data_IF_147813859295
#
_entry.id   IF_147813859295
#
_cell.length_a   1.000
_cell.length_b   1.000
_cell.length_c   1.000
_cell.angle_alpha   90.00
_cell.angle_beta   90.00
_cell.angle_gamma   90.00
#
_symmetry.space_group_name_H-M   'P 1'
#
loop_
_entity.id
_entity.type
_entity.pdbx_description
1 polymer ?
#
# COMPACT_ATOMS: atom_id res chain seq x y z
N UNK A 1 -23.92 28.61 19.68
CA UNK A 1 -24.51 27.38 19.64
C UNK A 1 -24.96 27.12 18.03
N UNK A 2 -24.05 26.20 17.78
CA UNK A 2 -24.15 25.93 16.54
C UNK A 2 -25.36 24.44 16.90
N UNK A 3 -25.99 24.47 16.11
CA UNK A 3 -27.29 23.36 16.23
C UNK A 3 -26.46 21.91 16.11
N UNK A 4 -26.94 20.93 17.46
CA UNK A 4 -25.62 20.04 17.96
C UNK A 4 -26.28 18.49 17.01
N UNK A 5 -26.35 18.68 16.34
CA UNK A 5 -25.91 17.46 15.34
C UNK A 5 -25.29 16.30 16.32
N UNK A 6 -25.78 15.51 16.67
CA UNK A 6 -24.97 14.29 17.25
C UNK A 6 -24.07 13.39 16.22
N UNK A 7 -22.95 13.08 16.87
CA UNK A 7 -21.96 12.26 16.01
C UNK A 7 -22.99 10.77 16.08
N UNK A 8 -22.81 10.24 14.45
CA UNK A 8 -23.11 9.02 15.32
C UNK A 8 -21.70 7.74 14.96
N UNK A 9 -22.17 6.72 15.31
CA UNK A 9 -21.13 5.68 15.68
C UNK A 9 -21.93 4.60 14.77
N UNK A 10 -21.40 3.96 14.12
CA UNK A 10 -21.79 2.76 13.06
C UNK A 10 -21.31 1.59 13.84
N UNK A 11 -21.72 0.64 13.96
CA UNK A 11 -21.08 -0.39 14.56
C UNK A 11 -21.25 -1.60 13.79
N UNK A 12 -20.38 -2.88 13.43
CA UNK A 12 -20.89 -3.86 13.23
C UNK A 12 -21.34 -4.68 14.33
N UNK A 13 -21.23 -4.63 15.11
CA UNK A 13 -21.87 -5.70 16.12
C UNK A 13 -22.29 -5.00 17.63
N UNK A 14 -23.74 -5.50 18.22
CA UNK A 14 -24.30 -4.56 19.13
C UNK A 14 -23.77 -4.32 20.54
N UNK A 15 -22.67 -5.43 20.78
CA UNK A 15 -21.62 -5.30 21.80
C UNK A 15 -20.94 -3.82 21.94
N UNK A 16 -20.34 -3.52 20.21
CA UNK A 16 -19.35 -2.42 20.17
C UNK A 16 -20.76 -0.95 20.22
N UNK A 17 -22.15 -0.51 19.68
CA UNK A 17 -22.80 -0.06 20.22
C UNK A 17 -23.00 0.18 21.66
N UNK A 18 -22.89 -0.72 22.65
CA UNK A 18 -23.11 -0.82 23.55
C UNK A 18 -22.23 -0.33 24.42
N UNK A 19 -21.05 -0.26 23.87
CA UNK A 19 -19.32 -0.11 24.91
C UNK A 19 -19.49 1.61 24.65
N UNK A 20 -19.41 2.09 22.68
CA UNK A 20 -19.68 2.98 22.83
C UNK A 20 -20.73 3.91 23.51
N UNK A 21 -21.43 3.50 23.63
CA UNK A 21 -22.55 4.33 24.47
C UNK A 21 -22.41 4.40 25.78
N UNK A 22 -21.76 3.66 26.49
CA UNK A 22 -21.65 3.42 27.69
C UNK A 22 -19.96 4.72 28.17
N UNK A 23 -18.88 4.12 27.13
CA UNK A 23 -17.72 5.88 26.85
C UNK A 23 -18.32 7.04 26.71
N UNK A 24 -19.21 7.03 25.57
CA UNK A 24 -19.66 8.14 25.44
C UNK A 24 -20.48 8.86 26.50
N UNK A 25 -21.18 8.41 27.63
CA UNK A 25 -21.46 8.89 28.65
C UNK A 25 -20.66 9.12 29.55
N UNK A 26 -19.52 8.32 29.77
CA UNK A 26 -18.30 8.54 30.65
C UNK A 26 -17.54 9.91 30.08
N UNK A 27 -17.67 10.11 29.11
CA UNK A 27 -17.39 11.27 28.50
C UNK A 27 -18.57 12.52 28.57
N UNK A 28 -19.11 12.43 28.70
CA UNK A 28 -20.60 13.05 28.14
C UNK A 28 -20.27 13.40 26.44
N UNK A 29 -20.28 12.70 25.92
CA UNK A 29 -19.83 12.78 24.11
C UNK A 29 -21.06 13.06 23.84
N UNK A 30 -22.20 13.59 23.01
CA UNK A 30 -23.32 13.38 22.28
C UNK A 30 -22.93 12.90 21.09
N UNK A 31 -22.83 11.43 21.34
CA UNK A 31 -23.12 10.27 20.22
C UNK A 31 -24.32 9.38 20.52
N UNK A 32 -24.76 8.80 18.53
CA UNK A 32 -25.93 7.94 18.54
C UNK A 32 -24.99 6.66 18.01
N UNK A 33 -24.64 5.46 18.76
CA UNK A 33 -24.39 4.18 18.36
C UNK A 33 -25.39 3.67 17.67
N UNK A 34 -25.11 3.28 16.29
CA UNK A 34 -26.25 2.67 15.44
C UNK A 34 -25.71 1.08 14.96
N UNK A 35 -26.43 -0.16 14.83
CA UNK A 35 -26.61 -1.52 14.25
C UNK A 35 -27.00 -1.17 13.22
N UNK A 36 -26.26 -0.81 11.84
CA UNK A 36 -26.94 -0.96 10.72
C UNK A 36 -26.41 -2.53 10.41
N UNK A 37 -26.94 -3.44 9.29
CA UNK A 37 -26.90 -4.13 8.38
C UNK A 37 -25.32 -4.30 7.62
N UNK A 38 -25.09 -3.07 7.04
CA UNK A 38 -24.21 -2.88 6.43
C UNK A 38 -23.38 -1.22 6.86
N UNK A 39 -22.20 -1.50 8.35
CA UNK A 39 -21.22 -0.10 8.55
C UNK A 39 -20.92 0.79 7.55
N UNK A 40 -20.55 -0.02 6.66
CA UNK A 40 -19.21 0.64 5.60
C UNK A 40 -20.22 1.36 4.52
N UNK A 41 -21.14 0.49 4.26
CA UNK A 41 -22.31 1.56 3.32
C UNK A 41 -22.85 2.53 4.02
N UNK A 42 -23.50 2.62 5.47
CA UNK A 42 -23.81 3.72 5.81
C UNK A 42 -22.97 4.78 6.22
N UNK A 43 -21.27 4.39 6.39
CA UNK A 43 -20.25 5.42 6.90
C UNK A 43 -20.44 6.39 5.51
N UNK A 44 -20.22 5.69 4.08
CA UNK A 44 -20.24 6.36 2.94
C UNK A 44 -21.55 7.08 2.83
N UNK A 45 -22.49 6.81 2.85
CA UNK A 45 -23.72 7.73 3.08
C UNK A 45 -23.57 9.02 3.65
N UNK A 46 -23.41 8.60 4.87
CA UNK A 46 -23.09 9.63 5.87
C UNK A 46 -22.06 10.67 5.51
N UNK A 47 -21.14 10.23 5.02
CA UNK A 47 -20.29 11.17 4.81
C UNK A 47 -19.79 11.71 3.16
N UNK A 48 -20.86 11.14 2.19
CA UNK A 48 -21.36 11.66 1.30
C UNK A 48 -22.43 12.80 1.16
N UNK A 49 -23.04 12.75 2.34
CA UNK A 49 -23.96 14.24 2.76
C UNK A 49 -23.02 15.10 3.68
N UNK A 50 -21.99 15.18 4.05
CA UNK A 50 -21.49 16.23 4.01
C UNK A 50 -20.86 16.52 5.98
N UNK A 51 -21.28 14.92 6.54
CA UNK A 51 -21.54 14.74 7.76
C UNK A 51 -20.37 13.82 8.09
N UNK A 52 -19.89 14.24 9.44
CA UNK A 52 -18.35 13.36 9.98
C UNK A 52 -19.10 11.98 11.12
N UNK A 53 -18.36 10.75 10.65
CA UNK A 53 -18.98 9.88 12.10
C UNK A 53 -17.83 8.88 12.29
N UNK A 54 -17.74 8.10 13.26
CA UNK A 54 -17.68 6.87 13.91
C UNK A 54 -17.71 5.81 12.91
N UNK A 55 -16.64 4.69 13.07
CA UNK A 55 -17.24 3.34 12.26
C UNK A 55 -16.17 2.54 13.18
N UNK A 56 -17.32 1.58 13.89
CA UNK A 56 -16.14 0.72 14.88
C UNK A 56 -16.30 -0.66 14.18
N UNK A 57 -15.24 -1.53 14.57
CA UNK A 57 -15.77 -2.91 13.76
C UNK A 57 -14.44 -3.46 14.38
N UNK A 58 -15.20 -5.07 14.62
CA UNK A 58 -14.84 -6.24 14.68
C UNK A 58 -13.86 -6.88 13.50
N UNK A 59 -14.71 -6.54 12.28
CA UNK A 59 -14.08 -6.88 11.12
C UNK A 59 -13.30 -5.78 10.66
N UNK A 60 -12.15 -6.06 10.48
CA UNK A 60 -11.40 -5.08 9.54
C UNK A 60 -11.69 -4.65 8.37
N UNK A 61 -12.67 -3.20 8.12
CA UNK A 61 -12.99 -3.38 6.64
C UNK A 61 -11.93 -3.64 5.35
N UNK A 62 -12.01 -3.61 4.27
CA UNK A 62 -11.35 -3.70 3.10
C UNK A 62 -10.66 -2.48 2.66
N UNK A 63 -9.61 -2.96 1.89
CA UNK A 63 -8.74 -1.48 1.68
C UNK A 63 -9.34 -0.44 0.72
N UNK A 64 -9.72 -1.45 0.05
CA UNK A 64 -11.26 -0.35 -1.08
C UNK A 64 -11.91 -0.13 -0.36
N UNK A 65 -12.88 -0.22 0.55
CA UNK A 65 -13.70 0.31 1.64
C UNK A 65 -12.66 1.33 2.20
N UNK A 66 -11.84 0.91 3.20
CA UNK A 66 -10.44 2.41 3.62
C UNK A 66 -10.80 3.07 2.82
N UNK A 67 -9.95 3.36 1.52
CA UNK A 67 -9.74 4.14 0.33
C UNK A 67 -10.75 4.78 -0.15
N UNK A 68 -12.13 4.65 -0.47
CA UNK A 68 -13.56 5.09 -0.33
C UNK A 68 -14.02 6.10 1.06
N UNK A 69 -14.20 5.10 2.29
CA UNK A 69 -14.20 6.41 3.29
C UNK A 69 -13.39 7.35 3.20
N UNK A 70 -12.10 7.43 3.09
CA UNK A 70 -10.94 8.26 3.42
C UNK A 70 -11.27 9.18 2.52
N UNK A 71 -11.36 9.10 1.14
CA UNK A 71 -11.97 10.16 0.11
C UNK A 71 -12.97 10.54 0.53
N UNK A 72 -13.55 10.42 0.55
CA UNK A 72 -15.36 10.68 0.76
C UNK A 72 -15.14 11.52 2.12
N UNK A 73 -14.63 11.32 2.83
CA UNK A 73 -14.27 12.14 4.25
C UNK A 73 -13.62 13.22 3.65
N UNK A 74 -12.62 13.14 2.67
CA UNK A 74 -11.71 14.67 2.27
C UNK A 74 -12.51 15.57 1.77
N UNK A 75 -12.88 14.83 0.65
CA UNK A 75 -13.80 15.49 -0.80
C UNK A 75 -15.05 16.38 0.54
N UNK A 76 -15.63 15.98 1.03
CA UNK A 76 -16.77 17.06 1.84
C UNK A 76 -16.05 17.59 2.91
N UNK A 77 -14.86 17.42 3.10
CA UNK A 77 -14.07 18.13 4.73
C UNK A 77 -14.37 17.89 5.91
N UNK A 78 -15.44 16.75 5.72
CA UNK A 78 -15.14 15.92 7.14
C UNK A 78 -14.06 14.64 7.74
N UNK A 79 -14.75 13.79 9.19
CA UNK A 79 -13.38 12.78 9.36
C UNK A 79 -13.93 11.77 9.39
N UNK A 80 -13.68 10.48 8.83
CA UNK A 80 -14.26 9.40 9.85
C UNK A 80 -13.27 9.24 10.85
N UNK A 81 -13.57 8.34 11.73
CA UNK A 81 -12.69 7.51 12.53
C UNK A 81 -13.03 6.29 12.33
N UNK A 82 -11.85 5.68 12.47
CA UNK A 82 -12.20 3.87 12.33
C UNK A 82 -11.44 3.77 13.72
N UNK A 83 -12.59 2.70 14.38
CA UNK A 83 -11.96 2.42 15.15
C UNK A 83 -12.01 0.99 15.08
N UNK A 84 -10.78 0.15 15.14
CA UNK A 84 -10.91 -1.25 15.33
C UNK A 84 -10.27 -2.12 16.37
N UNK A 85 -10.96 -3.38 16.41
CA UNK A 85 -10.30 -3.94 17.60
C UNK A 85 -9.14 -4.55 17.84
N UNK A 86 -8.21 -4.74 16.83
CA UNK A 86 -7.26 -5.67 16.98
C UNK A 86 -6.29 -4.30 16.15
N UNK A 87 -4.84 -4.55 16.30
CA UNK A 87 -3.80 -3.91 15.34
C UNK A 87 -3.86 -4.81 13.99
N UNK A 88 -4.02 -3.79 12.95
CA UNK A 88 -3.77 -4.29 11.27
C UNK A 88 -3.13 -2.83 10.67
N UNK A 89 -2.55 -3.61 9.66
CA UNK A 89 -2.33 -2.96 8.38
C UNK A 89 -3.37 -1.72 8.27
N UNK A 90 -4.60 -2.20 8.26
CA UNK A 90 -5.49 -1.15 8.18
C UNK A 90 -5.26 -0.15 8.94
N UNK A 91 -5.01 -0.17 9.77
CA UNK A 91 -5.24 1.28 11.04
C UNK A 91 -3.64 2.16 10.01
N UNK A 92 -2.59 1.85 9.86
CA UNK A 92 -1.86 2.57 9.29
C UNK A 92 -1.71 3.05 7.80
N UNK A 93 -2.51 1.96 7.24
CA UNK A 93 -3.18 2.20 5.70
C UNK A 93 -4.35 3.18 5.66
N UNK A 94 -5.35 3.53 6.42
CA UNK A 94 -6.26 4.44 6.66
C UNK A 94 -5.54 6.02 7.08
N UNK A 95 -4.59 5.96 8.11
CA UNK A 95 -4.02 7.28 8.48
C UNK A 95 -3.04 7.72 7.43
N UNK A 96 -1.96 6.78 6.68
CA UNK A 96 -1.75 7.52 5.06
C UNK A 96 -2.81 7.92 4.02
N UNK A 97 -3.97 7.45 4.28
CA UNK A 97 -4.94 8.40 3.62
C UNK A 97 -5.59 9.63 4.24
N UNK A 98 -5.12 10.19 5.42
CA UNK A 98 -5.69 11.15 5.83
C UNK A 98 -6.78 10.66 7.08
N UNK A 99 -7.15 9.62 7.06
CA UNK A 99 -8.53 8.62 8.22
C UNK A 99 -7.86 8.78 9.69
N UNK A 100 -8.31 9.07 10.49
CA UNK A 100 -7.76 9.31 12.02
C UNK A 100 -8.59 7.64 12.28
N UNK A 101 -7.72 6.38 12.41
CA UNK A 101 -7.51 5.59 12.86
C UNK A 101 -7.19 5.20 14.35
N UNK A 102 -7.68 3.98 14.73
CA UNK A 102 -7.27 3.86 16.07
C UNK A 102 -7.47 2.43 16.42
N UNK A 103 -6.77 1.63 17.86
CA UNK A 103 -6.97 0.53 18.08
C UNK A 103 -8.11 0.73 19.16
N UNK A 104 -9.58 0.12 19.34
CA UNK A 104 -10.15 0.01 20.59
C UNK A 104 -11.52 0.93 20.57
N UNK A 105 -12.15 1.00 20.81
CA UNK A 105 -12.86 1.84 21.38
C UNK A 105 -13.17 3.51 21.92
N UNK A 106 -12.26 2.74 23.01
CA UNK A 106 -11.98 4.32 23.96
C UNK A 106 -10.33 5.29 22.93
N UNK A 107 -10.27 5.18 22.71
CA UNK A 107 -9.57 5.70 21.91
C UNK A 107 -10.42 6.47 20.44
N UNK A 108 -10.97 5.39 20.06
CA UNK A 108 -11.73 6.27 18.80
C UNK A 108 -12.83 7.30 19.33
N UNK A 109 -13.16 7.17 20.84
CA UNK A 109 -14.45 7.81 21.11
C UNK A 109 -13.68 9.54 21.75
N UNK A 110 -12.21 8.86 22.28
CA UNK A 110 -11.52 10.22 22.45
C UNK A 110 -11.26 11.00 21.36
N UNK A 111 -10.95 10.35 20.09
CA UNK A 111 -10.91 10.89 18.70
C UNK A 111 -11.97 11.88 18.34
N UNK A 112 -13.09 11.05 18.78
CA UNK A 112 -14.63 11.87 18.34
C UNK A 112 -14.86 12.94 19.90
N UNK A 113 -14.47 12.85 20.46
CA UNK A 113 -14.13 13.95 22.08
C UNK A 113 -13.35 15.03 21.17
N UNK A 114 -12.26 15.03 20.46
CA UNK A 114 -11.75 15.97 19.78
C UNK A 114 -11.91 16.69 18.58
N UNK A 115 -12.79 16.17 18.12
CA UNK A 115 -13.08 16.60 16.31
C UNK A 115 -13.66 17.53 16.03
N UNK A 116 -14.66 18.35 17.53
CA UNK A 116 -14.68 20.04 17.08
C UNK A 116 -13.62 20.76 17.23
N UNK A 117 -12.49 20.48 17.76
CA UNK A 117 -11.57 21.09 17.94
C UNK A 117 -10.24 20.70 17.27
N UNK A 118 -10.41 20.03 15.89
CA UNK A 118 -9.35 19.60 15.00
C UNK A 118 -8.95 20.57 14.29
N UNK A 119 -9.27 22.08 14.54
CA UNK A 119 -9.12 23.38 13.97
C UNK A 119 -7.86 23.71 14.81
N UNK A 120 -8.04 23.67 16.38
CA UNK A 120 -6.90 24.31 17.23
C UNK A 120 -5.65 23.05 16.91
N UNK A 121 -5.36 22.19 16.29
CA UNK A 121 -3.96 20.89 16.51
C UNK A 121 -4.33 20.61 17.78
N UNK A 122 -5.46 19.91 18.12
CA UNK A 122 -5.02 19.71 20.00
C UNK A 122 -4.00 18.64 20.10
N UNK A 123 -3.34 17.76 19.00
CA UNK A 123 -2.04 16.97 19.01
C UNK A 123 -0.82 17.99 19.57
N UNK A 124 -1.14 19.63 19.14
CA UNK A 124 -0.03 20.56 19.40
C UNK A 124 -0.08 20.98 20.85
N UNK A 125 -0.84 20.74 21.02
CA UNK A 125 -1.90 20.96 22.77
C UNK A 125 -0.64 21.38 24.06
N UNK A 126 -0.72 21.82 24.77
CA UNK A 126 -0.05 22.31 26.17
C UNK A 126 -0.25 21.20 27.22
N UNK A 127 0.41 20.14 28.10
CA UNK A 127 0.70 19.27 28.97
C UNK A 127 1.02 19.92 29.93
N UNK A 128 1.24 21.39 29.84
CA UNK A 128 1.63 22.12 31.36
C UNK A 128 0.57 21.92 32.51
N UNK A 129 0.88 21.72 33.51
CA UNK A 129 -0.10 21.12 34.69
C UNK A 129 -0.52 19.99 34.90
N UNK A 130 -0.05 19.45 34.02
CA UNK A 130 -0.49 17.83 34.54
C UNK A 130 0.81 17.21 35.13
N UNK A 131 0.38 15.91 35.68
CA UNK A 131 1.39 15.29 36.47
C UNK A 131 2.52 14.57 35.56
N UNK A 132 3.95 13.97 36.12
CA UNK A 132 4.50 13.51 35.17
C UNK A 132 4.07 12.27 34.41
N UNK A 133 3.25 11.21 34.82
CA UNK A 133 2.64 10.39 34.49
C UNK A 133 1.99 10.46 33.27
N UNK A 134 1.08 11.53 33.82
CA UNK A 134 0.21 12.09 32.49
C UNK A 134 1.03 12.53 30.81
N UNK A 135 1.81 13.27 31.78
CA UNK A 135 3.22 13.84 29.85
C UNK A 135 3.62 12.92 29.79
N UNK A 136 4.18 11.89 30.40
CA UNK A 136 4.99 10.71 29.76
C UNK A 136 3.99 9.87 28.89
N UNK A 137 2.57 9.86 28.98
CA UNK A 137 1.80 8.80 28.16
C UNK A 137 1.68 9.41 27.01
N UNK A 138 0.83 11.15 27.00
CA UNK A 138 0.58 11.75 26.15
C UNK A 138 1.46 12.06 25.27
N UNK A 139 2.74 11.74 25.09
CA UNK A 139 4.11 12.07 24.39
C UNK A 139 3.52 13.31 23.68
N UNK A 140 3.17 14.33 24.05
CA UNK A 140 3.34 15.39 23.54
C UNK A 140 4.86 16.78 23.49
N UNK A 141 4.78 17.13 22.18
CA UNK A 141 5.92 18.26 21.77
C UNK A 141 5.70 19.21 22.41
N UNK A 142 6.73 20.12 22.92
CA UNK A 142 6.64 21.80 23.77
C UNK A 142 4.67 22.53 22.98
N UNK A 143 4.27 22.61 23.79
CA UNK A 143 2.86 23.13 22.80
C UNK A 143 2.97 24.64 22.55
N UNK A 144 1.87 24.83 21.43
CA UNK A 144 1.92 25.66 20.64
C UNK A 144 0.98 26.81 20.71
N UNK A 145 1.34 27.61 20.63
CA UNK A 145 0.21 28.70 20.90
C UNK A 145 -1.03 28.61 19.68
N UNK A 146 -1.97 28.89 20.84
CA UNK A 146 -3.51 28.94 20.34
C UNK A 146 -4.41 27.16 20.02
N UNK A 147 -3.05 26.34 20.60
CA UNK A 147 -3.19 25.16 20.25
C UNK A 147 -4.08 24.33 21.70
N UNK A 148 -4.53 25.30 22.65
CA UNK A 148 -5.21 24.80 24.05
C UNK A 148 -4.06 23.89 24.98
N UNK A 149 -5.02 23.32 26.36
CA UNK A 149 -4.16 22.44 26.97
C UNK A 149 -5.11 21.38 27.16
N UNK A 150 -4.14 20.17 27.87
CA UNK A 150 -5.19 19.23 28.82
C UNK A 150 -4.61 19.13 29.94
N UNK A 151 -5.81 19.31 30.61
CA UNK A 151 -6.32 19.30 32.19
C UNK A 151 -6.73 18.16 32.82
N UNK A 152 -6.57 18.04 34.16
CA UNK A 152 -6.62 16.99 34.79
C UNK A 152 -8.26 17.30 35.06
N UNK A 153 -9.25 16.01 35.15
CA UNK A 153 -10.56 16.10 35.80
C UNK A 153 -11.01 14.94 36.77
N UNK A 154 -12.20 15.08 37.26
CA UNK A 154 -12.24 13.94 38.30
C UNK A 154 -11.97 12.47 37.48
N UNK A 155 -12.06 11.48 38.34
CA UNK A 155 -12.56 9.71 37.99
C UNK A 155 -10.86 9.88 37.01
N UNK A 156 -9.98 10.23 37.25
CA UNK A 156 -8.47 10.06 36.15
C UNK A 156 -8.87 10.59 34.82
N UNK A 157 -9.91 11.19 34.35
CA UNK A 157 -9.89 11.09 33.12
C UNK A 157 -9.14 13.16 32.97
N UNK A 158 -8.73 13.04 31.68
CA UNK A 158 -8.63 14.39 31.07
C UNK A 158 -9.29 15.19 30.18
N UNK A 159 -9.04 16.34 30.61
CA UNK A 159 -10.13 17.15 29.59
C UNK A 159 -9.18 18.49 28.47
N UNK A 160 -9.71 18.20 27.29
CA UNK A 160 -9.10 19.69 26.46
C UNK A 160 -9.84 20.77 26.59
N UNK A 161 -8.77 21.70 26.49
CA UNK A 161 -9.47 22.96 27.06
C UNK A 161 -9.04 23.94 25.81
N UNK A 162 -9.82 25.13 25.04
CA UNK A 162 -8.99 25.87 24.20
C UNK A 162 -8.95 27.30 25.46
N UNK A 163 -8.07 27.85 24.67
CA UNK A 163 -8.04 29.70 25.28
C UNK A 163 -8.66 30.48 25.82
N UNK A 164 -10.22 29.94 24.84
CA UNK A 164 -11.60 30.64 24.94
C UNK A 164 -12.43 30.08 25.50
N UNK A 165 -11.98 29.08 26.35
CA UNK A 165 -12.33 28.44 27.29
C UNK A 165 -13.88 27.18 27.36
N UNK A 166 -13.33 26.77 26.01
CA UNK A 166 -14.54 25.86 25.53
C UNK A 166 -13.83 24.14 26.00
N UNK A 167 -14.27 23.45 26.62
CA UNK A 167 -13.80 22.16 27.33
C UNK A 167 -14.59 21.14 26.91
N UNK A 168 -14.12 20.29 26.70
CA UNK A 168 -14.47 18.68 26.79
C UNK A 168 -13.40 17.59 26.98
N UNK A 169 -14.41 16.65 28.00
CA UNK A 169 -13.82 15.45 28.93
C UNK A 169 -13.21 14.64 27.42
N UNK A 170 -12.37 14.20 27.45
CA UNK A 170 -11.43 13.38 26.42
C UNK A 170 -11.23 11.89 26.72
N UNK A 171 -10.90 11.76 27.85
CA UNK A 171 -10.41 10.16 27.66
C UNK A 171 -9.31 10.00 29.28
N UNK A 172 -8.99 8.74 29.06
CA UNK A 172 -7.49 8.52 29.65
C UNK A 172 -6.02 9.13 29.20
N UNK A 173 -4.89 8.96 29.56
CA UNK A 173 -3.84 9.67 29.13
C UNK A 173 -3.74 8.73 27.57
N UNK A 174 -3.33 7.10 27.99
CA UNK A 174 -3.07 6.47 27.04
C UNK A 174 -4.08 6.32 25.56
N UNK A 175 -5.21 6.55 25.75
CA UNK A 175 -6.45 6.85 24.76
C UNK A 175 -6.72 8.00 24.09
N UNK A 176 -6.39 9.23 24.58
CA UNK A 176 -6.03 10.31 24.52
C UNK A 176 -4.69 10.65 23.46
N UNK A 177 -3.48 9.50 23.68
CA UNK A 177 -2.16 9.44 22.82
C UNK A 177 -2.50 8.98 21.63
N UNK A 178 -3.10 7.90 21.76
CA UNK A 178 -3.43 7.19 20.71
C UNK A 178 -4.43 7.72 19.36
N UNK A 179 -5.18 8.61 20.26
CA UNK A 179 -6.22 9.59 19.31
C UNK A 179 -4.79 10.79 18.67
N UNK A 180 -4.58 11.38 19.16
CA UNK A 180 -3.68 12.23 18.93
C UNK A 180 -2.80 11.98 17.87
N UNK A 181 -2.11 10.74 18.55
CA UNK A 181 -1.54 9.86 17.17
C UNK A 181 -2.06 9.57 15.92
N UNK A 182 -3.12 9.25 16.05
CA UNK A 182 -3.75 9.18 14.69
C UNK A 182 -4.41 10.61 13.91
N UNK A 183 -4.60 11.68 14.73
CA UNK A 183 -4.42 12.78 13.85
C UNK A 183 -3.28 13.66 13.57
N UNK A 184 -2.12 13.30 14.26
CA UNK A 184 -0.79 13.24 13.47
C UNK A 184 -0.73 12.92 12.24
N UNK A 185 -0.65 11.43 12.47
CA UNK A 185 -0.60 10.52 10.93
C UNK A 185 -1.93 11.25 9.92
N UNK A 186 -2.88 11.46 10.80
CA UNK A 186 -3.93 12.12 9.43
C UNK A 186 -3.27 13.03 8.79
N UNK A 187 -3.11 14.10 9.58
CA UNK A 187 -2.68 15.10 9.03
C UNK A 187 -1.65 14.96 8.06
N UNK A 188 -0.64 14.10 8.12
CA UNK A 188 0.49 13.68 7.16
C UNK A 188 -0.12 13.19 6.03
N UNK A 189 -1.37 12.53 6.25
CA UNK A 189 -2.02 11.57 5.24
C UNK A 189 -1.65 12.24 3.64
N UNK A 190 -0.84 11.34 2.95
CA UNK A 190 -0.22 11.96 1.61
C UNK A 190 -1.22 12.32 0.36
N UNK A 191 -1.56 13.44 0.08
CA UNK A 191 -2.38 13.76 -1.16
C UNK A 191 -1.68 14.55 -2.37
N UNK A 192 -1.67 12.56 -3.16
CA UNK A 192 -0.91 13.34 -4.64
C UNK A 192 -1.76 12.89 -5.31
N UNK A 193 -1.75 13.59 -6.79
CA UNK A 193 -2.85 13.02 -7.99
C UNK A 193 -1.59 12.23 -8.78
N UNK A 194 -2.74 10.92 -9.25
CA UNK A 194 -2.58 9.83 -10.06
C UNK A 194 -1.34 10.64 -10.98
N UNK A 195 -0.16 9.41 -10.69
CA UNK A 195 1.16 9.59 -11.65
C UNK A 195 1.21 9.13 -13.24
N UNK A 196 1.71 10.12 -13.68
CA UNK A 196 1.57 10.29 -15.33
C UNK A 196 2.54 10.61 -15.55
N UNK A 197 3.17 9.57 -16.34
CA UNK A 197 4.42 9.33 -17.43
C UNK A 197 3.97 9.32 -18.90
N UNK A 198 4.68 11.00 -19.37
CA UNK A 198 4.84 11.96 -20.57
C UNK A 198 5.15 11.20 -21.82
N UNK A 199 4.63 11.12 -23.04
CA UNK A 199 4.94 10.24 -24.30
C UNK A 199 4.71 8.84 -24.20
N UNK A 200 3.64 8.09 -23.26
CA UNK A 200 3.76 6.81 -23.22
C UNK A 200 2.94 6.40 -24.53
N UNK A 201 3.49 5.77 -25.40
CA UNK A 201 2.05 5.24 -26.50
C UNK A 201 1.93 4.03 -25.63
N UNK A 202 -0.03 4.95 -25.55
CA UNK A 202 -0.81 3.95 -24.73
C UNK A 202 -1.24 2.80 -25.92
N UNK A 203 -1.62 2.80 -27.36
CA UNK A 203 -1.70 2.63 -28.46
C UNK A 203 -1.12 0.72 -28.17
N UNK A 204 0.12 1.13 -28.15
CA UNK A 204 1.36 -0.40 -28.48
C UNK A 204 0.99 -0.72 -27.11
N UNK A 205 0.76 -0.18 -26.04
CA UNK A 205 0.55 -0.97 -24.75
C UNK A 205 -1.37 -1.67 -24.72
N UNK A 206 -2.41 -1.20 -25.51
CA UNK A 206 -3.06 -1.97 -25.56
C UNK A 206 -2.93 -2.97 -26.39
N UNK A 207 -2.08 -2.93 -27.46
CA UNK A 207 -2.41 -4.24 -28.25
C UNK A 207 -1.36 -5.64 -27.72
N UNK A 208 -0.85 -5.20 -26.78
CA UNK A 208 -0.29 -6.55 -25.59
C UNK A 208 -1.39 -6.78 -24.83
N UNK A 209 -2.20 -6.15 -24.03
CA UNK A 209 -2.91 -6.11 -22.97
C UNK A 209 -4.08 -6.54 -22.93
N UNK A 210 -4.79 -6.10 -24.53
CA UNK A 210 -6.24 -6.23 -25.00
C UNK A 210 -6.16 -7.77 -24.99
N UNK A 211 -7.79 -8.58 -24.49
CA UNK A 211 -7.98 -9.92 -25.36
C UNK A 211 -8.60 -9.92 -23.51
N UNK A 212 -8.98 -11.34 -23.76
CA UNK A 212 -9.52 -11.94 -22.31
C UNK A 212 -8.50 -11.87 -21.26
N UNK A 213 -9.72 -12.30 -20.27
CA UNK A 213 -8.53 -12.22 -18.76
C UNK A 213 -7.35 -12.99 -18.48
N UNK A 214 -6.21 -12.78 -18.12
CA UNK A 214 -5.45 -13.78 -18.58
C UNK A 214 -3.90 -12.88 -17.82
N UNK A 215 -3.31 -13.99 -17.01
CA UNK A 215 -1.81 -13.33 -16.70
C UNK A 215 -0.73 -13.25 -18.33
N UNK A 216 -0.22 -12.31 -18.20
CA UNK A 216 1.04 -12.32 -19.48
C UNK A 216 1.92 -12.92 -18.68
N UNK A 217 2.78 -13.50 -19.80
CA UNK A 217 4.23 -13.98 -19.69
C UNK A 217 5.61 -12.80 -19.26
N UNK A 218 6.13 -12.95 -18.73
CA UNK A 218 7.06 -12.42 -18.48
C UNK A 218 7.66 -11.15 -19.97
N UNK A 219 7.89 -11.99 -20.98
CA UNK A 219 8.47 -10.88 -22.08
C UNK A 219 7.33 -10.33 -22.52
N UNK A 220 6.27 -10.45 -22.39
CA UNK A 220 4.86 -9.84 -22.92
C UNK A 220 4.44 -9.03 -21.80
N UNK A 221 4.59 -9.03 -19.99
CA UNK A 221 4.63 -7.95 -19.38
C UNK A 221 5.45 -6.89 -19.46
N UNK A 222 6.77 -7.48 -19.55
CA UNK A 222 8.11 -6.63 -19.91
C UNK A 222 7.36 -5.55 -21.57
N UNK A 223 7.06 -6.01 -22.32
CA UNK A 223 6.91 -4.99 -23.66
C UNK A 223 5.47 -4.45 -23.05
N UNK A 224 4.78 -4.62 -22.28
CA UNK A 224 4.01 -3.45 -22.12
C UNK A 224 4.15 -2.36 -21.09
N UNK A 225 4.72 -2.86 -20.21
CA UNK A 225 5.80 -1.88 -19.60
C UNK A 225 6.92 -1.20 -19.62
N UNK A 226 7.45 -1.54 -20.90
CA UNK A 226 8.56 -0.83 -21.75
C UNK A 226 8.29 0.48 -22.05
N UNK A 227 7.13 1.03 -22.27
CA UNK A 227 6.28 2.47 -22.46
C UNK A 227 6.50 3.01 -21.40
N UNK A 228 6.79 2.29 -20.05
CA UNK A 228 6.26 4.03 -18.75
C UNK A 228 8.37 3.36 -18.25
N UNK A 229 8.86 3.47 -19.57
CA UNK A 229 10.73 3.21 -18.87
C UNK A 229 11.15 2.74 -18.15
N UNK A 230 10.55 1.90 -17.29
CA UNK A 230 10.99 1.02 -16.42
C UNK A 230 12.61 0.51 -16.50
N UNK A 231 13.19 -0.16 -15.30
CA UNK A 231 14.82 -0.43 -15.65
C UNK A 231 14.38 -1.67 -16.37
N UNK A 232 14.54 -1.58 -17.25
CA UNK A 232 14.38 -3.58 -17.89
C UNK A 232 15.72 -4.36 -18.36
N UNK A 233 15.94 -5.24 -17.63
CA UNK A 233 17.25 -5.67 -18.49
C UNK A 233 17.45 -5.87 -19.75
N UNK A 234 18.24 -5.81 -20.48
CA UNK A 234 18.46 -6.11 -22.03
C UNK A 234 18.50 -8.03 -21.79
N UNK A 235 17.32 -8.21 -22.51
CA UNK A 235 16.96 -9.77 -23.11
C UNK A 235 16.58 -9.64 -24.06
N UNK A 236 15.87 -10.99 -24.57
CA UNK A 236 15.64 -11.57 -25.40
C UNK A 236 15.00 -12.93 -25.17
N UNK A 237 14.01 -13.10 -25.57
CA UNK A 237 13.21 -14.15 -25.50
C UNK A 237 14.02 -15.62 -27.09
N UNK A 238 14.43 -16.62 -26.41
CA UNK A 238 14.89 -17.49 -26.90
C UNK A 238 14.08 -18.70 -27.10
N UNK A 239 13.44 -19.56 -28.15
CA UNK A 239 12.54 -20.68 -28.91
C UNK A 239 13.49 -21.73 -28.57
N UNK A 240 14.72 -21.83 -28.70
CA UNK A 240 15.42 -22.83 -28.75
C UNK A 240 17.27 -22.23 -28.74
N UNK A 241 17.96 -23.44 -28.26
CA UNK A 241 18.99 -23.86 -27.90
C UNK A 241 19.97 -22.84 -28.09
N UNK A 242 20.28 -22.84 -29.45
CA UNK A 242 20.81 -22.22 -30.72
C UNK A 242 20.87 -20.99 -30.81
N UNK A 243 19.25 -20.65 -30.40
CA UNK A 243 18.97 -19.11 -30.54
C UNK A 243 19.86 -18.31 -29.32
N UNK A 244 19.16 -18.92 -28.14
CA UNK A 244 20.09 -18.95 -27.03
C UNK A 244 21.35 -18.45 -26.83
N UNK A 245 22.36 -19.26 -27.33
CA UNK A 245 23.68 -19.36 -27.09
C UNK A 245 24.06 -18.19 -28.54
N UNK A 246 23.12 -17.85 -29.29
CA UNK A 246 23.87 -16.82 -29.86
C UNK A 246 23.33 -15.27 -29.07
N UNK A 247 22.01 -15.17 -29.06
CA UNK A 247 21.49 -14.06 -27.86
C UNK A 247 22.64 -13.78 -26.66
N UNK A 248 23.21 -15.05 -26.02
CA UNK A 248 23.92 -14.84 -24.70
C UNK A 248 25.44 -14.33 -25.42
N UNK A 249 25.87 -14.27 -26.55
CA UNK A 249 26.65 -14.56 -27.23
C UNK A 249 27.42 -12.48 -27.71
N UNK A 250 26.10 -12.16 -28.38
CA UNK A 250 25.54 -11.00 -28.69
C UNK A 250 25.19 -9.66 -27.11
N UNK A 251 24.61 -10.27 -25.95
CA UNK A 251 24.91 -9.34 -24.89
C UNK A 251 25.94 -9.44 -24.36
N UNK A 252 26.76 -10.56 -23.77
CA UNK A 252 27.65 -10.82 -23.58
C UNK A 252 27.55 -11.51 -22.00
N UNK A 253 28.92 -12.35 -21.35
CA UNK A 253 28.54 -13.10 -20.57
C UNK A 253 29.37 -12.31 -19.37
N UNK A 254 28.65 -12.56 -18.16
CA UNK A 254 28.11 -13.60 -17.75
C UNK A 254 26.21 -13.47 -18.31
N UNK A 255 25.36 -14.16 -18.31
CA UNK A 255 23.89 -14.08 -18.57
C UNK A 255 23.36 -15.12 -17.74
N UNK A 256 21.96 -14.33 -17.32
CA UNK A 256 21.36 -15.41 -16.69
C UNK A 256 19.91 -15.46 -18.26
N UNK A 257 19.56 -16.98 -17.67
CA UNK A 257 18.77 -17.98 -18.66
C UNK A 257 17.40 -18.42 -17.69
N UNK A 258 16.51 -17.93 -17.87
CA UNK A 258 15.23 -18.08 -17.19
C UNK A 258 14.08 -18.45 -18.19
N UNK A 259 13.20 -19.48 -18.08
CA UNK A 259 11.90 -20.05 -18.37
C UNK A 259 10.80 -18.80 -18.81
N UNK A 260 10.18 -18.68 -19.76
CA UNK A 260 9.37 -18.01 -20.73
C UNK A 260 8.24 -18.58 -20.54
N UNK A 261 7.33 -18.57 -19.97
CA UNK A 261 6.00 -19.03 -19.48
C UNK A 261 4.86 -17.97 -19.09
N UNK A 262 3.56 -18.14 -19.54
CA UNK A 262 2.53 -17.76 -18.86
C UNK A 262 1.75 -18.40 -17.98
N UNK A 263 2.04 -19.44 -17.96
CA UNK A 263 1.27 -20.23 -16.81
C UNK A 263 2.28 -21.02 -15.83
N UNK A 264 3.82 -21.18 -15.87
CA UNK A 264 4.68 -21.85 -15.01
C UNK A 264 5.60 -20.29 -14.56
N UNK A 265 5.61 -19.89 -13.63
CA UNK A 265 6.31 -18.78 -12.76
C UNK A 265 7.19 -19.14 -12.18
N UNK A 266 8.42 -18.55 -12.47
CA UNK A 266 9.89 -18.93 -11.59
C UNK A 266 9.72 -18.32 -10.35
N UNK A 267 8.96 -17.18 -10.23
CA UNK A 267 8.84 -16.88 -8.12
C UNK A 267 8.78 -18.18 -7.81
N UNK A 268 7.65 -19.08 -7.83
CA UNK A 268 7.30 -20.06 -7.16
C UNK A 268 8.34 -21.48 -7.52
N UNK A 269 9.04 -21.36 -8.53
CA UNK A 269 9.82 -22.52 -9.21
C UNK A 269 11.42 -21.61 -9.68
N UNK A 270 12.50 -21.24 -8.47
CA UNK A 270 13.68 -20.88 -8.95
C UNK A 270 14.60 -21.06 -9.59
N UNK A 271 14.29 -23.02 -9.70
CA UNK A 271 14.70 -23.68 -10.45
C UNK A 271 15.17 -23.89 -12.09
N UNK A 272 13.51 -23.04 -12.16
CA UNK A 272 13.59 -22.69 -13.49
C UNK A 272 14.35 -21.10 -14.50
N UNK A 273 15.36 -20.88 -13.63
CA UNK A 273 16.04 -20.05 -13.63
C UNK A 273 17.71 -20.28 -13.33
N UNK A 274 18.69 -19.73 -13.75
CA UNK A 274 20.02 -19.98 -14.16
C UNK A 274 20.55 -18.58 -14.19
N UNK A 275 21.12 -17.95 -12.90
CA UNK A 275 22.16 -16.87 -13.10
C UNK A 275 23.64 -17.14 -13.71
N UNK A 276 24.56 -16.59 -13.46
CA UNK A 276 26.04 -16.45 -14.52
C UNK A 276 26.57 -17.18 -15.04
N UNK A 277 25.76 -17.64 -16.44
CA UNK A 277 26.29 -18.39 -17.23
C UNK A 277 27.27 -17.61 -18.03
N UNK A 278 28.59 -18.73 -18.22
CA UNK A 278 29.53 -17.50 -18.54
C UNK A 278 30.13 -18.05 -20.26
N UNK A 279 29.04 -19.01 -20.99
CA UNK A 279 29.71 -19.45 -22.22
C UNK A 279 28.36 -19.92 -23.16
N UNK A 280 28.60 -19.79 -24.22
CA UNK A 280 27.54 -20.23 -25.28
C UNK A 280 27.11 -22.02 -24.80
N UNK A 281 28.28 -22.91 -24.58
CA UNK A 281 27.95 -24.04 -24.12
C UNK A 281 26.78 -24.23 -23.09
N UNK A 282 27.75 -23.59 -22.26
CA UNK A 282 26.25 -23.52 -20.87
C UNK A 282 25.14 -23.07 -20.97
N UNK A 283 24.74 -22.30 -21.84
CA UNK A 283 23.63 -21.40 -22.60
C UNK A 283 22.58 -22.61 -23.20
N UNK A 284 23.32 -23.16 -23.70
CA UNK A 284 22.68 -24.45 -24.83
C UNK A 284 22.24 -25.52 -23.87
N UNK A 285 22.95 -25.85 -22.54
CA UNK A 285 22.74 -26.59 -21.30
C UNK A 285 21.61 -26.37 -20.57
N UNK A 286 21.97 -24.84 -20.22
CA UNK A 286 21.00 -24.20 -19.38
C UNK A 286 19.73 -24.47 -19.63
N UNK A 287 19.21 -23.86 -21.33
CA UNK A 287 17.85 -23.66 -21.94
C UNK A 287 17.74 -25.53 -22.32
N UNK A 288 18.26 -26.55 -22.55
CA UNK A 288 17.72 -28.16 -21.97
C UNK A 288 17.06 -28.16 -21.17
N UNK A 289 18.04 -27.95 -20.37
CA UNK A 289 17.75 -28.70 -18.42
C UNK A 289 16.35 -27.97 -17.94
N UNK A 290 16.17 -26.46 -18.35
CA UNK A 290 14.63 -25.28 -17.52
C UNK A 290 13.95 -26.09 -18.50
N UNK A 291 14.07 -26.19 -20.22
CA UNK A 291 13.11 -26.60 -20.74
C UNK A 291 12.36 -27.91 -20.32
N UNK A 292 13.36 -28.95 -20.16
CA UNK A 292 13.28 -30.41 -19.35
C UNK A 292 12.53 -30.30 -18.28
N UNK A 293 12.59 -29.47 -17.33
CA UNK A 293 12.18 -29.34 -15.78
C UNK A 293 10.97 -29.35 -15.94
N UNK A 294 10.51 -27.41 -16.81
CA UNK A 294 9.56 -26.73 -16.83
C UNK A 294 8.32 -27.83 -17.77
N UNK A 295 8.98 -29.02 -18.80
CA UNK A 295 7.74 -29.84 -19.60
C UNK A 295 7.28 -30.83 -18.49
N UNK A 296 8.32 -31.30 -17.37
CA UNK A 296 8.40 -32.34 -16.59
C UNK A 296 7.70 -32.05 -15.28
N UNK A 297 7.54 -30.94 -15.19
CA UNK A 297 6.60 -30.33 -14.03
C UNK A 297 4.78 -29.69 -14.35
N UNK A 298 4.99 -29.68 -15.66
CA UNK A 298 3.66 -29.26 -16.15
C UNK A 298 4.10 -29.34 -17.57
N UNK A 299 3.19 -30.22 -18.12
CA UNK A 299 3.00 -30.83 -19.43
C UNK A 299 2.16 -29.79 -20.43
N UNK A 300 0.97 -29.82 -19.65
CA UNK A 300 -0.10 -28.89 -20.33
C UNK A 300 0.19 -27.31 -20.36
N UNK A 301 1.18 -26.99 -19.41
CA UNK A 301 1.52 -25.31 -19.68
C UNK A 301 1.99 -24.99 -21.11
N UNK A 302 1.92 -23.57 -20.93
CA UNK A 302 2.45 -23.38 -22.42
C UNK A 302 3.69 -22.93 -21.81
N UNK A 303 4.78 -23.10 -22.84
CA UNK A 303 6.12 -22.95 -23.01
C UNK A 303 6.46 -22.25 -23.69
N UNK A 304 6.89 -20.87 -23.60
CA UNK A 304 7.67 -19.86 -24.60
C UNK A 304 8.93 -19.93 -25.39
N UNK A 305 10.12 -20.63 -23.94
CA UNK A 305 11.24 -20.86 -24.46
C UNK A 305 11.76 -20.02 -23.17
N UNK A 306 13.27 -19.35 -22.84
CA UNK A 306 14.19 -19.13 -22.20
C UNK A 306 14.16 -17.59 -22.67
N UNK A 307 13.77 -17.00 -21.80
CA UNK A 307 14.53 -15.33 -21.54
C UNK A 307 16.26 -15.75 -21.49
N UNK A 308 16.80 -15.28 -22.14
CA UNK A 308 18.42 -14.52 -22.17
C UNK A 308 18.82 -13.00 -21.99
N UNK A 309 19.60 -12.72 -20.62
CA UNK A 309 19.26 -11.26 -20.23
C UNK A 309 20.76 -11.10 -19.85
N UNK A 310 21.35 -10.10 -19.33
CA UNK A 310 22.44 -9.59 -19.27
C UNK A 310 22.66 -10.01 -17.39
N UNK A 311 23.41 -11.09 -17.05
CA UNK A 311 23.86 -10.84 -15.38
C UNK A 311 23.76 -9.99 -14.94
N UNK A 312 23.29 -9.57 -13.88
CA UNK A 312 23.33 -8.00 -13.05
C UNK A 312 23.64 -8.74 -11.90
N UNK A 313 24.63 -8.73 -10.54
CA UNK A 313 24.60 -8.62 -9.43
C UNK A 313 23.80 -7.97 -8.59
N UNK A 314 22.91 -8.40 -7.74
CA UNK A 314 21.56 -8.36 -6.89
C UNK A 314 22.21 -8.02 -5.65
N UNK A 315 22.19 -7.20 -4.61
CA UNK A 315 22.42 -7.50 -3.18
C UNK A 315 21.17 -8.02 -2.46
N UNK A 316 20.00 -7.67 -2.93
CA UNK A 316 18.39 -7.90 -2.46
C UNK A 316 17.77 -7.96 -3.29
N UNK A 317 16.68 -8.91 -3.14
CA UNK A 317 15.27 -8.69 -4.20
C UNK A 317 14.24 -8.76 -3.59
N UNK A 318 13.44 -7.92 -4.16
CA UNK A 318 12.39 -7.85 -3.56
C UNK A 318 10.84 -8.26 -4.59
N UNK A 319 10.01 -8.75 -3.98
CA UNK A 319 8.50 -8.85 -4.63
C UNK A 319 7.75 -7.25 -4.68
N UNK A 320 7.00 -6.67 -5.43
CA UNK A 320 6.11 -5.77 -5.32
C UNK A 320 4.69 -6.21 -6.31
N UNK A 321 3.37 -6.04 -5.55
CA UNK A 321 2.67 -6.47 -6.21
C UNK A 321 1.80 -5.35 -5.62
N UNK A 322 1.48 -4.50 -6.93
CA UNK A 322 0.32 -3.73 -6.79
C UNK A 322 -1.38 -4.18 -7.61
N UNK A 323 -2.02 -3.84 -7.27
CA UNK A 323 -3.36 -3.99 -7.48
C UNK A 323 -4.07 -2.21 -7.37
N UNK A 324 -5.19 -1.93 -8.64
CA UNK A 324 -6.12 -0.88 -8.62
C UNK A 324 -6.67 -0.74 -7.53
N UNK A 325 -6.96 0.25 -6.64
CA UNK A 325 -7.61 0.82 -5.62
C UNK A 325 -9.20 2.13 -6.41
N UNK A 326 -10.32 2.18 -5.52
CA UNK A 326 -10.68 3.50 -5.79
C UNK A 326 -9.79 4.86 -5.68
N UNK A 327 -10.58 5.73 -6.60
CA UNK A 327 -10.07 7.45 -6.04
C UNK A 327 -8.82 7.65 -6.81
N UNK A 328 -8.50 6.50 -8.08
CA UNK A 328 -7.41 6.46 -8.64
C UNK A 328 -6.09 5.88 -8.10
N UNK A 329 -5.66 5.40 -7.07
CA UNK A 329 -4.31 4.88 -6.06
C UNK A 329 -4.50 3.12 -6.22
N UNK A 330 -3.28 3.42 -6.01
CA UNK A 330 -2.87 1.60 -6.25
C UNK A 330 -2.51 1.16 -4.74
N UNK A 331 -3.23 -0.19 -4.67
CA UNK A 331 -2.21 -0.87 -3.20
C UNK A 331 -0.76 -1.22 -4.14
N UNK A 332 0.06 -1.18 -2.90
CA UNK A 332 1.24 -1.66 -2.97
C UNK A 332 1.96 -2.53 -2.09
N UNK A 333 2.60 -3.59 -2.15
CA UNK A 333 2.43 -4.50 -1.08
C UNK A 333 4.40 -4.85 -1.68
N UNK A 334 5.50 -4.42 -0.90
CA UNK A 334 6.54 -4.94 -0.91
C UNK A 334 6.77 -6.40 0.46
N UNK A 335 7.38 -6.98 -0.55
CA UNK A 335 8.15 -7.64 0.42
C UNK A 335 9.46 -8.53 0.03
N UNK A 336 10.54 -9.26 0.37
CA UNK A 336 11.65 -9.50 0.26
C UNK A 336 11.37 -10.73 -0.60
N UNK A 337 11.62 -11.01 -1.85
CA UNK A 337 11.56 -12.24 -2.99
C UNK A 337 12.53 -13.52 -2.19
N UNK A 338 12.51 -14.48 -2.85
CA UNK A 338 13.44 -15.59 -2.73
C UNK A 338 14.64 -15.17 -3.50
N UNK A 339 15.89 -15.76 -2.39
CA UNK A 339 16.30 -16.73 -1.30
C UNK A 339 16.29 -15.87 -0.37
N UNK A 340 15.55 -14.54 -0.37
CA UNK A 340 16.21 -13.38 0.79
C UNK A 340 14.53 -13.92 1.73
N UNK A 341 13.35 -13.82 1.04
CA UNK A 341 12.46 -13.86 2.28
C UNK A 341 10.95 -14.09 2.03
N UNK A 342 10.65 -14.73 1.09
CA UNK A 342 9.13 -15.13 0.94
C UNK A 342 8.52 -15.79 2.24
N UNK A 343 9.51 -17.07 2.72
CA UNK A 343 9.37 -17.42 4.29
C UNK A 343 9.29 -16.56 5.62
N UNK A 344 9.88 -15.55 5.01
CA UNK A 344 10.71 -14.70 6.10
C UNK A 344 9.00 -14.12 6.86
N UNK A 345 8.31 -13.41 6.13
CA UNK A 345 6.71 -12.81 5.80
C UNK A 345 7.08 -11.68 6.42
N UNK A 346 8.63 -11.05 5.72
CA UNK A 346 8.72 -9.56 6.12
C UNK A 346 8.09 -8.50 4.78
N UNK A 347 7.23 -8.26 4.94
CA UNK A 347 6.11 -6.95 4.02
C UNK A 347 5.78 -6.11 4.72
N UNK A 348 5.58 -5.37 3.57
CA UNK A 348 5.16 -3.67 3.73
C UNK A 348 3.53 -3.36 3.11
N UNK A 349 3.15 -2.51 3.12
CA UNK A 349 1.94 -1.86 2.78
C UNK A 349 1.82 -0.84 2.48
N UNK A 350 1.46 0.15 1.58
CA UNK A 350 1.31 1.49 1.29
C UNK A 350 0.43 1.96 -0.37
N UNK A 351 -0.04 2.42 -0.06
CA UNK A 351 -0.92 3.18 -1.40
C UNK A 351 0.09 4.09 -1.83
N UNK A 352 -0.32 3.94 -3.26
CA UNK A 352 0.71 4.97 -4.07
C UNK A 352 -0.44 5.82 -5.05
N UNK A 353 -0.42 6.97 -5.33
CA UNK A 353 1.07 7.69 -5.25
C UNK A 353 1.72 7.90 -3.70
N UNK A 354 2.94 8.14 -3.87
CA UNK A 354 3.31 8.58 -2.57
C UNK A 354 4.61 9.22 -3.01
N UNK A 355 4.95 9.97 -1.69
CA UNK A 355 6.38 10.93 -2.18
C UNK A 355 7.95 9.84 -2.18
N UNK A 356 8.60 10.74 -1.74
CA UNK A 356 10.01 9.97 -1.28
C UNK A 356 10.08 9.49 -0.58
N UNK A 357 9.80 10.76 0.63
CA UNK A 357 9.99 10.51 1.70
C UNK A 357 9.16 9.26 2.63
N UNK A 358 7.61 9.22 1.70
CA UNK A 358 6.76 8.31 2.14
C UNK A 358 7.47 7.27 2.12
N UNK A 359 8.19 6.44 0.63
CA UNK A 359 8.73 6.11 0.37
C UNK A 359 9.83 5.18 1.04
N UNK A 360 10.40 6.12 1.48
CA UNK A 360 11.42 6.09 2.75
C UNK A 360 10.91 5.26 4.08
N UNK A 361 9.81 5.86 4.54
CA UNK A 361 9.20 5.53 5.49
C UNK A 361 8.92 4.25 5.29
N UNK A 362 8.56 3.78 4.18
CA UNK A 362 7.46 2.31 3.58
C UNK A 362 8.77 1.48 4.17
N UNK A 363 9.45 1.70 3.34
CA UNK A 363 10.73 0.73 3.02
C UNK A 363 11.56 0.60 4.66
N UNK A 364 11.57 1.98 5.17
CA UNK A 364 12.09 1.27 6.42
C UNK A 364 11.10 0.80 7.35
N UNK A 365 10.19 0.21 6.92
CA UNK A 365 9.27 -0.80 7.75
C UNK A 365 9.62 -1.83 7.60
N UNK A 366 10.45 -2.42 6.18
CA UNK A 366 10.89 -3.90 6.40
C UNK A 366 12.13 -4.60 7.49
N UNK A 367 11.71 -5.21 8.14
CA UNK A 367 12.91 -5.69 9.45
C UNK A 367 14.07 -6.17 8.53
N UNK A 368 14.16 -6.47 7.31
CA UNK A 368 15.50 -6.64 6.61
C UNK A 368 15.92 -5.21 5.54
N UNK A 369 15.35 -4.51 6.14
CA UNK A 369 15.83 -3.37 5.11
C UNK A 369 17.51 -3.16 5.18
N UNK A 370 18.18 -3.62 6.18
CA UNK A 370 19.89 -3.64 5.94
C UNK A 370 20.58 -4.11 4.76
N UNK A 371 19.57 -5.49 4.63
CA UNK A 371 19.47 -5.72 3.08
C UNK A 371 19.54 -5.02 1.96
N UNK A 372 18.73 -4.29 1.97
CA UNK A 372 18.63 -3.15 0.77
C UNK A 372 19.50 -1.63 1.05
N UNK A 373 19.70 -1.38 2.18
CA UNK A 373 20.64 0.17 2.12
C UNK A 373 22.04 -0.25 3.27
N UNK A 374 22.83 -0.43 3.31
CA UNK A 374 23.72 -0.86 4.60
C UNK A 374 24.26 0.42 5.43
N UNK A 375 23.91 1.95 4.51
CA UNK A 375 24.30 3.15 4.97
C UNK A 375 23.43 3.98 4.34
N UNK A 376 23.09 5.57 5.33
CA UNK A 376 22.11 6.07 4.97
C UNK A 376 22.72 6.91 3.21
N UNK A 377 23.82 6.72 2.37
CA UNK A 377 23.97 7.03 1.37
C UNK A 377 23.46 6.34 0.30
N UNK A 378 23.62 5.21 0.47
CA UNK A 378 22.77 3.93 -0.42
C UNK A 378 21.24 3.86 -0.32
N UNK A 379 20.71 4.13 0.76
CA UNK A 379 19.05 4.58 1.62
C UNK A 379 18.86 5.63 0.63
N UNK A 380 19.52 6.57 0.20
CA UNK A 380 19.02 7.67 -0.53
C UNK A 380 18.75 7.34 -2.16
N UNK A 381 19.60 6.99 -2.30
CA UNK A 381 19.37 5.95 -3.99
C UNK A 381 18.56 4.85 -4.10
N UNK A 382 18.69 4.21 -3.50
CA UNK A 382 17.32 2.62 -3.05
C UNK A 382 16.21 3.38 -2.86
N UNK A 383 16.20 4.80 -2.22
CA UNK A 383 14.59 5.19 -1.75
C UNK A 383 14.29 5.87 -3.39
N UNK A 384 15.30 6.44 -3.61
CA UNK A 384 14.60 7.43 -5.26
C UNK A 384 14.64 5.78 -6.41
N UNK A 385 14.99 5.33 -6.54
CA UNK A 385 15.28 3.93 -7.86
C UNK A 385 13.87 3.25 -7.37
N UNK A 386 13.74 2.73 -6.31
CA UNK A 386 12.65 2.02 -6.11
C UNK A 386 11.34 2.72 -5.93
N UNK A 387 11.59 3.96 -5.40
CA UNK A 387 10.28 4.87 -5.84
C UNK A 387 9.69 5.13 -7.30
N UNK A 388 10.43 5.45 -8.31
CA UNK A 388 10.75 6.10 -9.29
C UNK A 388 10.03 4.70 -10.18
N UNK A 389 10.66 3.51 -10.20
CA UNK A 389 9.86 2.10 -10.35
C UNK A 389 8.65 1.81 -9.70
N UNK A 390 8.33 2.12 -8.46
CA UNK A 390 6.67 2.12 -7.75
C UNK A 390 5.75 3.21 -8.54
N UNK A 391 6.18 4.45 -8.82
CA UNK A 391 5.23 5.69 -9.15
C UNK A 391 4.59 5.37 -10.58
N UNK A 392 6.04 4.75 -11.46
CA UNK A 392 5.39 3.95 -12.83
C UNK A 392 5.03 3.25 -12.98
N UNK A 393 5.07 1.80 -12.14
CA UNK A 393 3.99 0.98 -11.85
C UNK A 393 2.63 1.25 -11.49
N UNK A 394 2.46 2.17 -10.64
CA UNK A 394 1.39 3.07 -10.41
C UNK A 394 0.62 3.73 -11.68
N UNK A 395 1.47 4.41 -12.21
CA UNK A 395 0.97 5.17 -13.14
C UNK A 395 0.22 4.38 -14.29
N UNK A 396 1.45 3.20 -14.78
CA UNK A 396 0.36 2.45 -15.92
C UNK A 396 -0.57 1.63 -15.33
N UNK A 397 -0.81 1.14 -13.80
CA UNK A 397 -1.92 0.44 -13.21
C UNK A 397 -2.82 1.76 -13.36
N UNK A 398 -2.57 2.75 -13.05
CA UNK A 398 -3.77 3.91 -13.07
C UNK A 398 -4.25 4.08 -14.34
N UNK A 399 -3.59 4.41 -15.77
CA UNK A 399 -3.78 4.23 -17.13
C UNK A 399 -4.58 3.48 -17.40
N UNK A 400 -4.26 2.16 -17.29
CA UNK A 400 -5.09 0.92 -17.39
C UNK A 400 -5.83 -0.18 -16.85
N UNK A 401 -6.37 0.92 -15.37
CA UNK A 401 -7.31 0.22 -14.80
C UNK A 401 -8.04 -0.32 -14.85
N UNK A 402 -9.15 -0.20 -16.00
CA UNK A 402 -9.70 -1.04 -16.30
C UNK A 402 -9.44 -2.10 -17.10
N UNK A 403 -8.91 -2.74 -17.91
CA UNK A 403 -7.96 -3.60 -18.34
C UNK A 403 -7.30 -4.52 -17.47
N UNK A 404 -7.02 -4.20 -16.77
CA UNK A 404 -5.26 -4.57 -16.05
C UNK A 404 -6.25 -4.90 -14.12
N UNK A 405 -5.63 -6.47 -13.41
CA UNK A 405 -6.50 -6.15 -12.11
C UNK A 405 -5.11 -6.22 -11.56
N UNK A 406 -3.95 -6.60 -11.99
CA UNK A 406 -2.92 -6.10 -10.88
C UNK A 406 -1.21 -6.42 -11.71
N UNK A 407 -0.34 -5.98 -11.69
CA UNK A 407 1.16 -5.82 -11.86
C UNK A 407 2.29 -6.44 -10.47
N UNK A 408 2.37 -8.03 -11.02
CA UNK A 408 3.47 -8.27 -9.81
C UNK A 408 5.14 -8.02 -10.74
N UNK A 409 5.79 -7.18 -9.73
CA UNK A 409 7.36 -7.84 -10.18
C UNK A 409 8.19 -8.88 -9.23
N UNK A 410 8.19 -10.02 -9.74
CA UNK A 410 8.81 -10.69 -8.95
C UNK A 410 10.03 -11.52 -9.53
N UNK A 411 11.44 -11.31 -9.33
CA UNK A 411 11.93 -9.97 -8.16
C UNK A 411 12.24 -8.80 -9.32
N UNK A 412 11.68 -8.00 -8.29
CA UNK A 412 12.27 -6.57 -8.58
C UNK A 412 13.74 -6.51 -8.00
N UNK A 413 14.98 -6.31 -8.46
CA UNK A 413 16.52 -6.77 -8.07
C UNK A 413 16.97 -4.96 -7.41
N UNK A 414 17.38 -5.25 -6.22
CA UNK A 414 18.34 -3.73 -5.88
C UNK A 414 20.11 -4.70 -6.14
N UNK A 415 20.34 -3.66 -6.99
CA UNK A 415 21.79 -3.96 -7.30
C UNK A 415 23.05 -3.34 -6.39
N UNK A 416 24.28 -3.51 -6.42
CA UNK A 416 24.95 -3.28 -5.49
C UNK A 416 25.37 -2.13 -6.13
N UNK A 417 25.12 -0.93 -5.57
CA UNK A 417 24.96 0.57 -5.54
C UNK A 417 23.85 1.33 -5.41
N UNK A 418 22.57 0.57 -5.34
CA UNK A 418 21.33 1.25 -4.92
C UNK A 418 20.44 0.97 -6.31
N UNK A 419 21.12 1.22 -7.39
CA UNK A 419 20.27 0.70 -8.69
C UNK A 419 18.97 0.11 -8.67
N UNK A 420 17.99 -0.30 -9.63
CA UNK A 420 16.96 -1.43 -9.62
C UNK A 420 16.82 -1.93 -10.96
N UNK A 421 16.75 -2.94 -11.25
CA UNK A 421 16.29 -4.12 -12.00
C UNK A 421 14.88 -4.67 -12.26
N UNK A 422 14.17 -5.03 -12.86
CA UNK A 422 12.40 -5.77 -13.39
C UNK A 422 13.58 -6.64 -13.69
N UNK A 423 13.58 -8.13 -12.82
CA UNK A 423 13.91 -8.99 -13.81
C UNK A 423 13.12 -9.93 -13.95
N UNK A 424 11.38 -9.79 -13.56
CA UNK A 424 10.56 -10.67 -13.67
C UNK A 424 9.45 -9.83 -13.54
N UNK A 425 8.76 -9.78 -14.58
CA UNK A 425 6.82 -8.76 -14.59
C UNK A 425 6.24 -9.75 -15.20
N UNK A 426 4.81 -9.58 -14.14
CA UNK A 426 3.53 -10.18 -14.41
C UNK A 426 2.70 -9.10 -14.46
N UNK A 427 1.82 -8.89 -15.78
CA UNK A 427 0.55 -8.10 -16.12
C UNK A 427 -0.58 -9.27 -15.66
N UNK A 428 -1.24 -8.98 -14.81
CA UNK A 428 -2.65 -9.66 -14.79
C UNK A 428 -4.02 -9.04 -15.69
N UNK A 429 -4.38 -9.17 -17.10
CA UNK A 429 -5.47 -8.56 -17.75
C UNK A 429 -7.07 -8.99 -17.17
N UNK A 430 -7.78 -8.57 -16.71
CA UNK A 430 -9.13 -8.21 -16.05
C UNK A 430 -10.16 -8.80 -17.43
N UNK A 431 -11.45 -9.06 -17.32
CA UNK A 431 -12.74 -9.02 -18.04
C UNK A 431 -13.38 -7.92 -18.54
N UNK A 432 -12.19 -6.55 -18.88
CA UNK A 432 -12.30 -5.68 -19.86
C UNK A 432 -13.26 -6.03 -21.07
N UNK A 433 -12.09 -6.71 -22.03
CA UNK A 433 -12.68 -6.96 -23.27
C UNK A 433 -14.13 -8.13 -23.33
N UNK A 434 -14.49 -8.93 -22.38
CA UNK A 434 -15.71 -9.93 -21.98
C UNK A 434 -16.90 -8.53 -21.58
N UNK A 435 -16.55 -7.48 -21.14
CA UNK A 435 -17.29 -6.52 -21.02
C UNK A 435 -17.65 -5.86 -21.73
N UNK A 436 -16.85 -5.22 -22.90
CA UNK A 436 -17.22 -4.84 -24.16
C UNK A 436 -18.04 -5.44 -24.99
N UNK A 437 -17.53 -6.56 -25.33
CA UNK A 437 -18.52 -7.43 -26.34
C UNK A 437 -20.14 -7.66 -25.90
N UNK A 438 -20.08 -8.06 -24.20
CA UNK A 438 -21.80 -7.88 -24.06
C UNK A 438 -22.43 -6.44 -24.09
N UNK A 439 -21.90 -5.33 -24.01
CA UNK A 439 -21.87 -3.83 -24.37
C UNK A 439 -22.61 -3.69 -25.77
N UNK A 440 -21.81 -4.63 -26.50
CA UNK A 440 -21.88 -4.01 -28.50
C UNK A 440 -23.23 -5.19 -28.40
N UNK A 441 -23.64 -6.14 -28.13
CA UNK A 441 -24.75 -7.40 -28.48
C UNK A 441 -25.91 -7.20 -27.55
N UNK A 442 -25.86 -6.05 -26.68
CA UNK A 442 -27.04 -5.78 -26.03
C UNK A 442 -27.56 -4.66 -26.06
#
# INVERSE_FOLDING_TARGET
MTDGASLRALCDEAELAVDAAVVAQALGLALSPEVPSDPVARARDILARGESCVLLCTRTPSDADTVTLADLARAQGNVVILGLLEPSSTVQLARDLGAVAVVGVRPALAAAALLPFRAHKPWLASARGLGGADRAQLHLSPGHRGAGRFTRQDAGLLAYETEGGALARVGEPRDIAAALDAYRAAEHGERLSPPAVEGVDTAAVMDVIFGPARALSDPASKAALAYFDLPLPLEELCASASRAASEAQRIGFPVRVALASPDLRIGDHPDLALDGVDSATRTRDAFRQIMALAKNRASEDRLLGVTVSAATQARALLRVKLVPMPAGLVRCELEFADPHGVASGDGVRTFLPRSRDGIGRVLDGLRGRTLLYPNDAERRVVVEEVGDVLMRLAAFLHAFREYVRAVEINPLAVLVGGEVEVREACVVVGDAFERSMLREHG
#
